data_IF_813951408364
#
_entry.id   IF_813951408364
#
_cell.length_a   1.000
_cell.length_b   1.000
_cell.length_c   1.000
_cell.angle_alpha   90.00
_cell.angle_beta   90.00
_cell.angle_gamma   90.00
#
_symmetry.space_group_name_H-M   'P 1'
#
loop_
_entity.id
_entity.type
_entity.pdbx_description
1 polymer ?
#
# COMPACT_ATOMS: atom_id res chain seq x y z
N UNK A 1 12.71 -10.88 9.39
CA UNK A 1 12.45 -10.09 7.99
C UNK A 1 11.70 -8.98 8.03
N UNK A 2 12.53 -7.32 7.76
CA UNK A 2 11.19 -6.11 7.76
C UNK A 2 10.87 -5.52 6.53
N UNK A 3 9.38 -5.66 6.44
CA UNK A 3 9.09 -5.29 4.96
C UNK A 3 8.08 -3.77 4.82
N UNK A 4 9.04 -2.74 4.29
CA UNK A 4 8.47 -1.77 3.82
C UNK A 4 7.58 -1.80 2.69
N UNK A 5 6.43 -1.61 2.89
CA UNK A 5 5.43 -1.24 1.28
C UNK A 5 5.17 0.26 0.90
N UNK A 6 5.65 0.39 -0.50
CA UNK A 6 5.59 1.47 -1.40
C UNK A 6 4.30 1.08 -2.23
N UNK A 7 3.91 2.58 -2.53
CA UNK A 7 2.87 2.17 -4.07
C UNK A 7 3.45 1.29 -5.02
N UNK A 8 4.59 1.64 -4.99
CA UNK A 8 5.27 1.01 -6.52
C UNK A 8 6.33 -0.01 -6.34
N UNK A 9 6.72 -0.10 -4.95
CA UNK A 9 7.34 -1.42 -4.48
C UNK A 9 6.91 -1.97 -3.03
N UNK A 10 7.82 -3.27 -3.09
CA UNK A 10 7.68 -3.66 -1.43
C UNK A 10 8.98 -4.39 -1.52
N UNK A 11 9.58 -3.27 -0.17
CA UNK A 11 10.93 -3.57 0.10
C UNK A 11 11.15 -4.22 1.59
N UNK A 12 12.24 -5.28 1.15
CA UNK A 12 12.37 -6.08 2.41
C UNK A 12 13.84 -6.61 2.60
N UNK A 13 13.96 -6.53 3.84
CA UNK A 13 14.90 -6.29 4.58
C UNK A 13 15.72 -7.12 5.68
N UNK A 14 16.37 -8.28 5.22
CA UNK A 14 16.53 -9.80 6.73
C UNK A 14 17.57 -8.84 7.38
N UNK A 15 17.67 -9.45 8.61
CA UNK A 15 18.79 -9.64 9.48
C UNK A 15 20.06 -9.83 9.13
N UNK A 16 20.20 -10.56 8.07
CA UNK A 16 22.02 -11.18 7.53
C UNK A 16 22.24 -9.52 6.59
N UNK A 17 21.06 -8.71 6.40
CA UNK A 17 22.04 -7.22 5.61
C UNK A 17 21.67 -7.66 4.29
N UNK A 18 20.51 -8.53 3.76
CA UNK A 18 20.47 -9.03 2.33
C UNK A 18 19.21 -7.75 1.92
N UNK A 19 18.71 -7.32 0.93
CA UNK A 19 17.97 -6.25 0.71
C UNK A 19 17.40 -6.92 -0.27
N UNK A 20 15.85 -7.00 -0.82
CA UNK A 20 14.92 -7.35 -1.85
C UNK A 20 13.96 -6.50 -2.24
N UNK A 21 14.04 -6.11 -3.34
CA UNK A 21 13.01 -5.32 -3.56
C UNK A 21 11.78 -5.54 -5.31
N UNK A 22 10.67 -5.56 -4.91
CA UNK A 22 9.37 -6.23 -5.49
C UNK A 22 8.71 -4.99 -6.03
N UNK A 23 8.82 -5.62 -7.64
CA UNK A 23 8.11 -4.04 -8.01
C UNK A 23 6.40 -4.54 -8.12
N UNK A 24 5.92 -3.63 -7.70
CA UNK A 24 4.78 -3.42 -7.90
C UNK A 24 4.18 -2.35 -8.62
N UNK A 25 4.42 -1.86 -9.69
CA UNK A 25 4.45 -1.17 -11.16
C UNK A 25 3.43 -1.48 -11.79
N UNK A 26 3.31 -2.62 -12.12
CA UNK A 26 2.06 -3.27 -13.24
C UNK A 26 1.24 -3.47 -12.01
N UNK A 27 1.30 -3.45 -11.02
CA UNK A 27 -0.41 -3.35 -10.05
C UNK A 27 -1.05 -1.61 -10.35
N UNK A 28 0.06 -0.51 -10.45
CA UNK A 28 -0.08 0.54 -10.17
C UNK A 28 -0.99 0.41 -11.86
N UNK A 29 -0.11 -0.14 -13.09
CA UNK A 29 -0.25 0.41 -14.07
C UNK A 29 -1.97 -0.86 -14.91
N UNK A 30 -2.01 -1.69 -14.14
CA UNK A 30 -3.07 -2.38 -14.43
C UNK A 30 -4.49 -1.45 -13.68
N UNK A 31 -4.26 -0.96 -12.13
CA UNK A 31 -5.45 -0.37 -12.26
C UNK A 31 -5.60 1.02 -12.83
N UNK A 32 -4.64 1.45 -13.52
CA UNK A 32 -5.22 2.83 -14.41
C UNK A 32 -5.91 2.62 -15.02
N UNK A 33 -5.19 1.27 -16.32
CA UNK A 33 -5.67 0.59 -17.34
C UNK A 33 -7.42 0.13 -16.87
N UNK A 34 -7.29 -0.38 -16.21
CA UNK A 34 -8.87 -0.89 -16.40
C UNK A 34 -10.00 0.30 -15.41
N UNK A 35 -8.93 1.19 -14.81
CA UNK A 35 -9.97 2.76 -14.94
C UNK A 35 -10.23 3.76 -15.69
N UNK A 36 -8.99 3.90 -17.05
CA UNK A 36 -9.76 4.50 -18.32
C UNK A 36 -10.84 3.29 -18.73
N UNK A 37 -10.55 2.41 -18.70
CA UNK A 37 -11.88 1.06 -19.40
C UNK A 37 -12.87 1.61 -18.85
N UNK A 38 -13.48 1.32 -17.58
CA UNK A 38 -14.43 1.87 -16.70
C UNK A 38 -14.66 3.04 -17.18
N UNK A 39 -13.91 4.11 -17.31
CA UNK A 39 -14.46 5.47 -17.23
C UNK A 39 -14.81 5.47 -19.32
N UNK A 40 -14.27 5.01 -20.16
CA UNK A 40 -14.97 4.57 -21.17
C UNK A 40 -15.80 3.87 -21.52
N UNK A 41 -16.42 2.55 -20.58
CA UNK A 41 -17.82 1.92 -20.77
C UNK A 41 -18.71 3.13 -20.09
N UNK A 42 -18.30 3.98 -19.04
CA UNK A 42 -19.36 4.77 -18.65
C UNK A 42 -19.61 6.14 -19.53
N UNK A 43 -18.85 5.91 -20.63
CA UNK A 43 -18.83 7.51 -21.09
C UNK A 43 -20.26 6.93 -22.21
N UNK A 44 -19.73 5.63 -22.88
CA UNK A 44 -20.41 5.13 -23.98
C UNK A 44 -21.57 4.14 -23.43
N UNK A 45 -21.82 4.06 -22.27
CA UNK A 45 -23.23 3.28 -21.95
C UNK A 45 -23.92 4.12 -20.94
N UNK A 46 -23.83 5.27 -20.67
CA UNK A 46 -24.69 6.08 -19.87
C UNK A 46 -26.23 6.03 -19.62
N UNK A 47 -26.86 5.98 -21.28
CA UNK A 47 -28.34 5.63 -21.05
C UNK A 47 -29.05 4.00 -21.34
N UNK A 48 -27.86 2.61 -21.61
CA UNK A 48 -28.06 1.73 -21.11
C UNK A 48 -27.81 1.11 -19.89
N UNK A 49 -28.37 0.99 -19.21
CA UNK A 49 -28.13 1.24 -17.55
C UNK A 49 -27.57 -0.66 -17.48
N UNK A 50 -28.60 -1.47 -18.19
CA UNK A 50 -28.10 -3.06 -18.23
C UNK A 50 -26.97 -3.29 -19.01
N UNK A 51 -26.75 -2.93 -20.08
CA UNK A 51 -25.28 -3.30 -20.32
C UNK A 51 -23.53 -2.46 -20.17
N UNK A 52 -23.88 -1.35 -18.89
CA UNK A 52 -23.46 -0.50 -18.16
C UNK A 52 -23.04 -1.52 -17.10
N UNK A 53 -23.49 -2.01 -16.46
CA UNK A 53 -24.14 -2.83 -15.57
C UNK A 53 -22.97 -3.92 -15.37
N UNK A 54 -23.60 -4.54 -16.49
CA UNK A 54 -23.08 -6.02 -16.96
C UNK A 54 -21.55 -5.69 -17.37
N UNK A 55 -20.97 -5.05 -17.78
CA UNK A 55 -19.66 -4.64 -18.37
C UNK A 55 -18.53 -3.76 -17.50
N UNK A 56 -19.02 -2.94 -16.45
CA UNK A 56 -18.90 -2.79 -14.96
C UNK A 56 -18.02 -4.28 -14.54
N UNK A 57 -19.14 -4.45 -14.13
CA UNK A 57 -19.13 -5.86 -13.48
C UNK A 57 -18.06 -7.06 -13.83
N UNK A 58 -17.96 -7.05 -15.17
CA UNK A 58 -16.94 -8.01 -16.20
C UNK A 58 -16.10 -7.27 -15.70
N UNK A 59 -15.61 -5.93 -16.12
CA UNK A 59 -14.13 -5.47 -16.02
C UNK A 59 -13.59 -5.97 -14.11
N UNK A 60 -14.65 -5.07 -13.51
CA UNK A 60 -14.37 -5.04 -11.95
C UNK A 60 -13.55 -6.64 -11.83
N UNK A 61 -14.32 -7.67 -11.82
CA UNK A 61 -14.08 -8.67 -11.42
C UNK A 61 -12.68 -9.29 -12.51
N UNK A 62 -12.38 -8.91 -13.60
CA UNK A 62 -11.41 -9.34 -14.75
C UNK A 62 -9.82 -8.39 -13.48
N UNK A 63 -10.59 -7.40 -13.03
CA UNK A 63 -9.19 -6.42 -12.23
C UNK A 63 -8.58 -7.49 -11.48
N UNK A 64 -9.89 -7.78 -10.52
CA UNK A 64 -9.73 -8.24 -9.27
C UNK A 64 -9.41 -9.34 -9.27
N UNK A 65 -9.17 -10.47 -10.50
CA UNK A 65 -8.52 -12.16 -10.51
C UNK A 65 -7.33 -11.49 -10.76
N UNK A 66 -6.88 -10.40 -11.68
CA UNK A 66 -5.38 -10.23 -12.19
C UNK A 66 -4.37 -9.52 -10.75
N UNK A 67 -5.18 -8.83 -10.57
CA UNK A 67 -4.51 -8.24 -8.89
C UNK A 67 -4.20 -9.44 -7.73
N UNK A 68 -5.21 -10.21 -7.24
CA UNK A 68 -5.00 -11.02 -6.81
C UNK A 68 -3.85 -12.13 -6.63
N UNK A 69 -4.06 -12.39 -8.24
CA UNK A 69 -3.10 -13.35 -8.93
C UNK A 69 -2.01 -13.16 -8.74
N UNK A 70 -1.50 -11.89 -8.83
CA UNK A 70 -0.11 -10.90 -8.40
C UNK A 70 0.19 -10.84 -7.13
N UNK A 71 -0.40 -10.52 -6.42
CA UNK A 71 -0.45 -10.11 -4.73
C UNK A 71 -0.42 -11.98 -4.29
N UNK A 72 -0.98 -12.66 -4.52
CA UNK A 72 -0.85 -14.05 -4.02
C UNK A 72 0.75 -14.44 -4.61
N UNK A 73 1.29 -14.35 -5.97
CA UNK A 73 2.37 -14.58 -6.52
C UNK A 73 3.59 -14.18 -5.38
N UNK A 74 3.47 -12.76 -5.30
CA UNK A 74 4.27 -11.92 -4.64
C UNK A 74 4.46 -12.13 -2.98
N UNK A 75 3.07 -12.80 -2.31
CA UNK A 75 3.18 -13.36 -0.67
C UNK A 75 3.34 -14.33 -0.49
N UNK A 76 3.75 -15.43 -1.65
CA UNK A 76 4.16 -16.64 -1.90
C UNK A 76 5.56 -16.71 -1.40
N UNK A 77 6.27 -16.74 -2.46
CA UNK A 77 7.71 -15.87 -2.49
C UNK A 77 7.88 -15.31 -1.54
N UNK A 78 7.59 -14.41 -0.83
CA UNK A 78 7.98 -14.00 0.78
C UNK A 78 8.01 -14.39 1.77
N UNK A 79 6.91 -15.75 2.10
CA UNK A 79 7.04 -16.50 2.78
C UNK A 79 7.39 -18.03 2.85
N UNK A 80 8.04 -18.04 1.45
CA UNK A 80 9.04 -19.03 1.10
C UNK A 80 10.95 -18.69 1.29
N UNK A 81 10.85 -17.23 1.53
CA UNK A 81 12.20 -17.15 1.50
C UNK A 81 12.02 -16.62 3.21
N UNK A 82 10.76 -16.31 3.61
CA UNK A 82 10.85 -16.25 5.37
C UNK A 82 11.36 -17.56 5.63
N UNK A 83 10.58 -18.19 5.26
CA UNK A 83 10.92 -20.29 5.38
C UNK A 83 12.15 -20.62 5.41
N UNK A 84 12.57 -20.47 4.45
CA UNK A 84 14.21 -20.98 3.95
C UNK A 84 15.09 -20.55 5.18
N UNK A 85 15.23 -19.09 5.14
CA UNK A 85 15.81 -17.80 6.25
C UNK A 85 15.89 -18.61 8.21
N UNK A 86 14.26 -19.32 8.26
CA UNK A 86 13.89 -19.11 9.19
C UNK A 86 13.85 -17.53 10.09
N UNK A 87 12.75 -17.06 9.50
CA UNK A 87 12.94 -15.83 9.56
C UNK A 87 11.49 -15.24 10.09
N UNK A 88 10.94 -14.74 11.30
CA UNK A 88 9.85 -13.88 11.85
C UNK A 88 9.95 -12.40 10.65
N UNK A 89 8.63 -12.27 10.54
CA UNK A 89 7.99 -11.26 9.77
C UNK A 89 7.55 -9.98 10.47
N UNK A 90 8.30 -8.50 10.64
CA UNK A 90 7.89 -7.32 10.72
C UNK A 90 6.91 -6.73 9.21
N UNK A 91 5.58 -6.10 9.36
CA UNK A 91 5.11 -5.10 8.43
C UNK A 91 4.92 -3.95 9.17
N UNK A 92 5.06 -2.98 8.38
CA UNK A 92 4.43 -1.72 8.85
C UNK A 92 2.72 -1.57 9.10
N UNK A 93 2.39 -0.87 10.03
CA UNK A 93 0.99 -0.12 10.19
C UNK A 93 0.86 0.82 9.53
N UNK A 94 0.39 0.78 8.02
CA UNK A 94 -0.29 1.59 6.70
C UNK A 94 -1.92 1.88 7.56
N UNK A 95 -2.65 2.23 8.55
CA UNK A 95 -3.65 1.83 8.67
C UNK A 95 -3.92 3.26 8.66
N UNK A 96 -3.52 4.13 8.98
CA UNK A 96 -3.36 5.92 8.64
C UNK A 96 -3.15 6.92 7.50
N UNK A 97 -2.39 5.52 6.67
CA UNK A 97 -2.02 6.18 5.70
C UNK A 97 -2.79 7.42 4.20
N UNK A 98 -4.47 6.52 4.50
CA UNK A 98 -5.30 6.87 4.12
C UNK A 98 -6.31 7.82 4.86
N UNK A 99 -6.17 8.60 5.91
CA UNK A 99 -6.72 9.48 6.91
C UNK A 99 -6.07 10.84 6.81
N UNK A 100 -6.13 11.38 5.40
CA UNK A 100 -6.26 13.30 5.86
C UNK A 100 -7.73 13.72 4.77
N UNK A 101 -8.36 14.07 6.08
CA UNK A 101 -9.05 14.61 6.32
C UNK A 101 -9.26 15.43 7.16
N UNK A 102 -9.63 16.82 6.60
CA UNK A 102 -10.06 18.20 7.78
C UNK A 102 -11.67 18.08 7.40
N UNK A 103 -11.94 19.07 8.76
CA UNK A 103 -13.95 19.49 8.73
C UNK A 103 -13.52 20.54 7.74
N UNK A 104 -14.46 20.50 6.88
CA UNK A 104 -14.64 21.35 5.56
C UNK A 104 -16.17 21.70 4.93
N UNK A 105 -16.70 22.79 4.88
CA UNK A 105 -17.96 23.19 4.49
C UNK A 105 -18.05 22.47 2.96
N UNK A 106 -18.82 21.55 2.40
CA UNK A 106 -18.73 20.75 1.58
C UNK A 106 -19.88 21.37 0.52
N UNK A 107 -19.51 22.29 -0.54
CA UNK A 107 -20.00 23.23 -1.51
C UNK A 107 -21.52 22.61 -2.09
N UNK A 108 -21.46 21.27 -2.61
CA UNK A 108 -22.52 20.60 -3.03
C UNK A 108 -23.91 20.39 -1.80
N UNK A 109 -23.79 20.17 -0.87
CA UNK A 109 -24.36 20.38 0.36
C UNK A 109 -24.52 21.64 1.06
N UNK A 110 -23.83 22.09 1.37
CA UNK A 110 -24.29 22.94 2.37
C UNK A 110 -23.35 22.86 3.90
N UNK A 111 -22.83 21.41 4.47
CA UNK A 111 -22.84 21.17 5.37
C UNK A 111 -21.54 20.68 5.65
N UNK A 112 -20.59 21.34 6.97
CA UNK A 112 -19.37 20.83 7.61
C UNK A 112 -19.76 19.50 7.72
N UNK A 113 -18.18 19.05 6.91
CA UNK A 113 -18.10 17.54 7.03
C UNK A 113 -16.61 17.08 6.68
N UNK A 114 -16.28 16.11 7.34
CA UNK A 114 -15.03 15.45 6.62
C UNK A 114 -14.47 15.15 5.76
N UNK A 115 -13.70 16.21 4.70
CA UNK A 115 -13.17 16.03 3.49
C UNK A 115 -12.23 15.68 3.39
N UNK A 116 -11.64 14.87 2.48
CA UNK A 116 -10.26 15.06 2.05
C UNK A 116 -9.24 15.87 1.92
N UNK A 117 -7.83 16.09 2.38
CA UNK A 117 -7.26 16.55 2.33
C UNK A 117 -6.30 16.68 1.09
N UNK A 118 -5.96 15.01 0.58
CA UNK A 118 -5.25 14.65 -0.60
C UNK A 118 -6.13 15.31 -1.50
N UNK A 119 -5.27 15.68 -2.76
CA UNK A 119 -6.03 16.32 -3.86
C UNK A 119 -6.95 15.10 -4.59
N UNK A 120 -7.25 14.86 -5.82
CA UNK A 120 -8.15 13.94 -6.10
C UNK A 120 -7.34 12.57 -7.02
N UNK A 121 -6.29 13.34 -7.49
CA UNK A 121 -5.27 11.96 -8.34
C UNK A 121 -4.20 11.29 -7.04
N UNK A 122 -3.78 12.28 -5.81
CA UNK A 122 -3.39 11.43 -5.19
C UNK A 122 -4.48 10.07 -4.10
N UNK A 123 -5.80 10.97 -3.97
CA UNK A 123 -6.74 10.20 -3.07
C UNK A 123 -6.92 8.85 -4.26
N UNK A 124 -6.90 8.86 -5.53
CA UNK A 124 -7.23 7.86 -6.41
C UNK A 124 -6.11 6.77 -6.43
N UNK A 125 -4.63 6.99 -5.96
CA UNK A 125 -3.55 5.96 -6.03
C UNK A 125 -3.61 5.48 -4.73
N UNK A 126 -3.86 6.12 -3.60
CA UNK A 126 -3.77 5.79 -2.07
C UNK A 126 -5.09 5.02 -1.93
N UNK A 127 -6.40 4.63 -2.59
CA UNK A 127 -7.34 3.94 -2.56
C UNK A 127 -6.96 2.68 -3.56
N UNK A 128 -6.61 2.85 -4.51
CA UNK A 128 -6.09 1.32 -5.50
C UNK A 128 -5.19 0.69 -4.64
N UNK A 129 -4.04 1.36 -4.19
CA UNK A 129 -3.04 0.62 -4.01
C UNK A 129 -3.65 -0.63 -2.89
N UNK A 130 -3.05 -1.86 -3.15
CA UNK A 130 -3.39 -2.96 -2.27
C UNK A 130 -2.44 -3.75 -1.25
N UNK A 131 -1.55 -2.31 -0.13
CA UNK A 131 -1.19 -2.85 0.59
C UNK A 131 -2.14 -3.85 1.71
N UNK A 132 -3.04 -3.38 1.99
CA UNK A 132 -3.78 -4.35 2.99
C UNK A 132 -3.96 -5.68 2.50
N UNK A 133 -4.19 -5.50 1.22
CA UNK A 133 -4.46 -6.78 0.78
C UNK A 133 -3.63 -8.09 0.87
N UNK A 134 -2.11 -7.41 0.24
CA UNK A 134 -1.16 -8.04 0.49
C UNK A 134 -0.95 -8.54 2.01
N UNK A 135 -0.58 -7.33 2.89
CA UNK A 135 -0.59 -8.09 4.28
C UNK A 135 -1.60 -9.02 4.58
N UNK A 136 -2.38 -8.57 4.49
CA UNK A 136 -3.71 -10.04 4.78
C UNK A 136 -3.22 -11.25 4.02
N UNK A 137 -2.69 -11.10 2.89
CA UNK A 137 -2.31 -12.46 2.30
C UNK A 137 -0.88 -12.97 2.72
N UNK A 138 0.05 -11.92 2.81
CA UNK A 138 1.24 -12.53 3.81
C UNK A 138 0.92 -13.02 5.39
N UNK A 139 0.14 -12.28 6.17
CA UNK A 139 -0.72 -12.84 7.29
C UNK A 139 -1.27 -14.44 7.13
N UNK A 140 -1.88 -14.77 6.41
CA UNK A 140 -2.64 -15.94 6.49
C UNK A 140 -1.70 -17.08 6.04
N UNK A 141 -0.72 -16.42 4.96
CA UNK A 141 0.02 -17.53 4.88
C UNK A 141 1.29 -17.90 5.70
N UNK A 142 1.71 -16.63 6.44
CA UNK A 142 2.33 -17.03 7.47
C UNK A 142 1.94 -17.81 8.25
N UNK A 143 0.94 -18.09 8.91
CA UNK A 143 -0.12 -17.98 9.95
C UNK A 143 -0.10 -20.13 9.74
N UNK A 144 -0.19 -19.90 7.97
CA UNK A 144 0.06 -21.91 7.31
C UNK A 144 1.15 -22.07 7.58
N UNK A 145 2.21 -21.51 7.47
CA UNK A 145 3.59 -22.16 7.36
C UNK A 145 4.32 -21.78 8.78
N UNK A 146 3.33 -21.42 10.16
CA UNK A 146 4.14 -21.49 11.62
C UNK A 146 4.93 -20.21 11.67
N UNK A 147 5.05 -19.06 10.78
CA UNK A 147 5.99 -18.45 10.76
C UNK A 147 5.50 -17.32 11.39
N UNK A 148 5.98 -16.22 12.59
CA UNK A 148 5.61 -15.07 13.29
C UNK A 148 5.24 -13.73 13.06
N UNK A 149 4.18 -12.97 12.79
CA UNK A 149 4.24 -11.86 11.78
C UNK A 149 4.22 -10.86 12.93
N UNK A 150 4.61 -9.72 12.87
CA UNK A 150 4.30 -8.31 14.05
C UNK A 150 4.53 -7.52 12.96
N UNK A 151 3.44 -6.29 13.75
CA UNK A 151 3.58 -4.73 12.74
C UNK A 151 3.51 -4.10 13.45
N UNK A 152 4.14 -3.01 12.67
CA UNK A 152 5.48 -2.19 13.56
C UNK A 152 4.56 -0.17 13.04
N UNK A 153 4.57 0.25 14.21
CA UNK A 153 4.31 1.65 14.20
C UNK A 153 5.38 1.79 12.94
N UNK A 154 4.59 2.66 11.59
CA UNK A 154 5.31 3.90 10.69
C UNK A 154 5.84 4.96 11.02
N UNK A 155 5.61 5.50 12.43
CA UNK A 155 5.82 6.92 12.74
C UNK A 155 7.47 7.04 13.08
N UNK A 156 7.79 7.76 12.15
CA UNK A 156 9.38 8.30 12.73
C UNK A 156 10.50 7.06 11.63
N UNK A 157 9.80 6.24 11.75
CA UNK A 157 10.98 5.09 10.72
C UNK A 157 11.46 5.54 9.54
N UNK A 158 10.53 5.86 8.48
CA UNK A 158 10.56 6.98 7.24
C UNK A 158 11.29 7.99 7.33
N UNK A 159 11.30 8.73 8.41
CA UNK A 159 12.24 9.98 8.73
C UNK A 159 13.31 9.45 9.12
N UNK A 160 14.30 8.48 9.99
CA UNK A 160 15.15 8.07 10.67
C UNK A 160 15.78 7.84 9.89
N UNK A 161 17.54 7.94 9.29
CA UNK A 161 18.14 6.75 8.39
C UNK A 161 18.30 5.68 9.25
N UNK A 162 18.68 4.49 9.39
CA UNK A 162 18.79 3.64 9.89
C UNK A 162 20.71 3.50 10.18
N UNK A 163 20.99 4.06 9.52
CA UNK A 163 22.44 4.00 9.51
C UNK A 163 23.24 5.25 10.39
N UNK A 164 22.64 6.41 10.60
CA UNK A 164 22.85 7.54 11.22
C UNK A 164 22.21 8.17 12.57
N UNK A 165 21.03 7.46 12.59
CA UNK A 165 19.87 8.20 13.41
C UNK A 165 18.94 9.38 12.73
N UNK A 166 20.00 9.98 12.21
CA UNK A 166 19.44 11.62 11.52
C UNK A 166 18.03 11.61 11.03
N UNK A 167 17.05 12.53 11.07
CA UNK A 167 15.97 12.93 10.64
C UNK A 167 15.85 13.66 9.18
N UNK A 168 15.40 12.47 8.39
CA UNK A 168 14.72 13.55 6.96
C UNK A 168 14.11 14.72 7.22
N UNK A 169 13.86 15.40 6.00
CA UNK A 169 12.78 16.33 6.54
C UNK A 169 11.88 16.30 5.53
N UNK A 170 11.08 16.58 5.25
CA UNK A 170 9.84 16.29 4.17
C UNK A 170 10.40 16.39 2.59
N UNK A 171 11.26 17.24 3.02
CA UNK A 171 12.06 17.81 1.56
C UNK A 171 13.67 17.31 0.98
N UNK A 172 13.59 16.34 1.70
CA UNK A 172 15.08 15.85 1.29
C UNK A 172 16.25 15.91 1.84
N UNK A 173 15.70 16.84 2.92
CA UNK A 173 17.42 17.33 3.90
C UNK A 173 17.77 16.59 5.29
N UNK A 174 18.76 16.30 5.59
CA UNK A 174 18.84 15.49 6.55
C UNK A 174 19.40 16.32 7.56
N UNK A 175 18.30 16.65 8.61
CA UNK A 175 19.18 17.21 10.18
C UNK A 175 19.51 16.55 10.67
N UNK A 176 20.99 17.27 10.95
CA UNK A 176 22.35 16.84 11.41
C UNK A 176 21.80 16.16 12.85
N UNK A 177 22.84 14.93 13.29
CA UNK A 177 22.76 14.30 14.40
C UNK A 177 22.03 15.59 15.47
N UNK A 178 21.51 15.44 16.11
CA UNK A 178 21.13 15.86 17.62
C UNK A 178 21.35 14.16 18.50
N UNK A 179 22.33 13.92 19.10
CA UNK A 179 22.26 12.92 20.27
C UNK A 179 21.31 12.90 21.26
N UNK A 180 20.00 11.98 20.88
CA UNK A 180 19.43 11.33 21.46
C UNK A 180 19.31 9.83 21.89
N UNK A 181 20.25 10.01 22.83
CA UNK A 181 19.98 8.74 24.16
C UNK A 181 18.47 7.79 24.29
N UNK A 182 18.19 7.32 23.67
CA UNK A 182 16.73 6.71 23.97
C UNK A 182 16.63 5.06 23.76
N UNK A 183 17.76 4.38 24.79
CA UNK A 183 16.58 3.19 25.33
C UNK A 183 17.39 3.30 26.84
N UNK A 184 15.88 3.70 27.50
CA UNK A 184 15.63 3.48 29.05
C UNK A 184 13.97 3.08 29.12
#
# INVERSE_FOLDING_TARGET
>A
MNIDTNERSLDCATSKGELFRYDLSELSRLHHVYFEKRRAIQRMFWGDRRKFQRLQAKYCERERYRTEHLLHGISKDIIERAKENHFGILLEDLKYIRRAKDLALNRFNGKVQPVSRHIKRLKRRLNTWNFRKLQSYIKYKAKWEGIPVSYVDPWGASQICPICGCREKPNGQLLGAQNVDVWR
#
